data_IF_963951884701
#
_entry.id   IF_963951884701
#
_cell.length_a   1.000
_cell.length_b   1.000
_cell.length_c   1.000
_cell.angle_alpha   90.00
_cell.angle_beta   90.00
_cell.angle_gamma   90.00
#
_symmetry.space_group_name_H-M   'P 1'
#
loop_
_entity.id
_entity.type
_entity.pdbx_description
1 polymer ?
#
# COMPACT_ATOMS: atom_id res chain seq x y z
N UNK A 1 16.15 7.74 -9.35
CA UNK A 1 16.18 6.20 -8.70
C UNK A 1 15.19 5.41 -8.43
N UNK A 2 15.62 4.30 -9.40
CA UNK A 2 14.51 3.34 -9.66
C UNK A 2 14.40 1.95 -8.82
N UNK A 3 13.35 1.87 -8.05
CA UNK A 3 12.97 1.12 -7.24
C UNK A 3 11.87 -0.11 -7.91
N UNK A 4 12.33 -0.29 -8.73
CA UNK A 4 11.21 -1.88 -9.02
C UNK A 4 12.58 -2.45 -8.99
N UNK A 5 12.36 -3.61 -7.51
CA UNK A 5 13.12 -4.33 -7.66
C UNK A 5 13.19 -5.95 -9.29
N UNK A 6 14.61 -5.79 -9.52
CA UNK A 6 14.18 -6.85 -10.67
C UNK A 6 14.74 -7.78 -10.27
N UNK A 7 13.77 -8.73 -9.38
CA UNK A 7 13.73 -10.04 -9.13
C UNK A 7 13.79 -10.70 -10.57
N UNK A 8 15.34 -11.67 -10.36
CA UNK A 8 16.06 -12.51 -11.37
C UNK A 8 17.11 -12.70 -11.15
N UNK A 9 18.00 -12.08 -10.48
CA UNK A 9 19.26 -12.00 -10.06
C UNK A 9 19.71 -12.18 -8.88
N UNK A 10 19.65 -11.80 -7.53
CA UNK A 10 20.06 -11.62 -6.33
C UNK A 10 19.40 -13.36 -5.47
N UNK A 11 19.52 -14.51 -5.31
CA UNK A 11 18.69 -15.28 -4.84
C UNK A 11 19.21 -15.01 -3.08
N UNK A 12 18.76 -13.57 -2.32
CA UNK A 12 19.39 -13.41 -1.49
C UNK A 12 17.99 -13.42 -0.67
N UNK A 13 16.78 -13.09 -0.89
CA UNK A 13 15.60 -13.14 -0.30
C UNK A 13 14.59 -14.16 -0.35
N UNK A 14 14.78 -15.39 0.20
CA UNK A 14 14.17 -16.81 0.36
C UNK A 14 13.68 -17.12 -1.17
N UNK A 15 14.42 -18.55 -1.02
CA UNK A 15 14.34 -19.45 -2.82
C UNK A 15 12.92 -20.50 -2.32
N UNK A 16 11.68 -19.42 -2.44
CA UNK A 16 10.77 -19.64 -2.41
C UNK A 16 9.84 -19.61 -3.32
N UNK A 17 8.84 -20.06 -3.90
CA UNK A 17 8.12 -19.89 -5.15
C UNK A 17 6.94 -18.53 -5.01
N UNK A 18 7.12 -17.92 -3.83
CA UNK A 18 6.39 -16.33 -3.45
C UNK A 18 6.96 -15.36 -4.65
N UNK A 19 8.40 -15.28 -5.08
CA UNK A 19 8.61 -14.25 -5.65
C UNK A 19 7.69 -14.55 -7.06
N UNK A 20 7.74 -15.78 -7.79
CA UNK A 20 6.96 -15.66 -8.72
C UNK A 20 5.37 -15.33 -9.12
N UNK A 21 5.06 -15.41 -7.61
CA UNK A 21 3.76 -15.12 -7.20
C UNK A 21 3.34 -13.41 -7.42
N UNK A 22 3.97 -12.72 -7.14
CA UNK A 22 4.57 -11.25 -7.37
C UNK A 22 3.75 -10.70 -8.41
N UNK A 23 2.14 -10.03 -8.62
CA UNK A 23 1.73 -9.56 -9.66
C UNK A 23 2.65 -8.31 -10.38
N UNK A 24 2.39 -8.71 -11.92
CA UNK A 24 3.29 -7.48 -12.45
C UNK A 24 1.84 -6.49 -13.00
N UNK A 25 2.50 -5.65 -14.16
CA UNK A 25 2.12 -4.33 -14.19
C UNK A 25 1.01 -5.26 -15.43
N UNK A 26 1.85 -6.03 -16.09
CA UNK A 26 0.92 -6.38 -17.39
C UNK A 26 -0.13 -7.37 -16.68
N UNK A 27 -0.08 -8.04 -15.52
CA UNK A 27 -1.42 -9.15 -15.37
C UNK A 27 -2.52 -8.08 -14.41
N UNK A 28 -1.98 -6.79 -13.80
CA UNK A 28 -2.79 -5.90 -13.58
C UNK A 28 -3.51 -5.54 -15.28
N UNK A 29 -3.32 -5.19 -16.68
CA UNK A 29 -4.01 -5.13 -17.16
C UNK A 29 -4.89 -6.28 -17.74
N UNK A 30 -4.20 -7.23 -17.86
CA UNK A 30 -4.95 -8.04 -17.99
C UNK A 30 -6.19 -8.46 -17.35
N UNK A 31 -6.18 -8.29 -15.85
CA UNK A 31 -7.36 -8.02 -14.99
C UNK A 31 -8.41 -7.37 -15.51
N UNK A 32 -8.16 -6.55 -15.80
CA UNK A 32 -8.85 -5.80 -15.90
C UNK A 32 -9.63 -5.65 -17.04
N UNK A 33 -9.06 -6.33 -18.85
CA UNK A 33 -9.71 -7.03 -19.62
C UNK A 33 -10.94 -7.68 -19.18
N UNK A 34 -9.86 -8.75 -17.75
CA UNK A 34 -11.66 -9.87 -17.63
C UNK A 34 -12.87 -9.71 -16.77
N UNK A 35 -12.67 -7.76 -16.16
CA UNK A 35 -13.69 -8.10 -14.88
C UNK A 35 -13.86 -6.39 -15.29
N UNK A 36 -15.19 -5.96 -15.13
CA UNK A 36 -15.89 -4.58 -14.96
C UNK A 36 -16.19 -4.15 -13.51
N UNK A 37 -15.36 -4.92 -12.49
CA UNK A 37 -15.67 -4.11 -11.06
C UNK A 37 -14.54 -3.82 -10.54
N UNK A 38 -15.05 -2.63 -9.89
CA UNK A 38 -14.04 -1.91 -9.71
C UNK A 38 -12.17 -2.60 -8.92
N UNK A 39 -11.34 -1.94 -9.27
CA UNK A 39 -10.05 -2.09 -9.37
C UNK A 39 -9.26 -1.52 -8.20
N UNK A 40 -9.08 -1.91 -7.00
CA UNK A 40 -7.93 -1.31 -6.71
C UNK A 40 -6.59 -1.96 -5.95
N UNK A 41 -5.60 -0.84 -6.45
CA UNK A 41 -3.83 -1.56 -6.27
C UNK A 41 -3.70 -1.23 -4.90
N UNK A 42 -3.67 -2.13 -3.70
CA UNK A 42 -3.03 -1.65 -2.68
C UNK A 42 -1.38 -2.83 -2.75
N UNK A 43 -0.70 -1.75 -1.89
CA UNK A 43 1.12 -1.88 -1.43
C UNK A 43 1.74 -0.70 -2.24
N UNK A 44 0.96 0.41 -2.68
CA UNK A 44 1.43 1.71 -3.30
C UNK A 44 2.16 2.58 -2.33
N UNK A 45 3.82 2.27 -2.57
CA UNK A 45 4.19 3.24 -1.66
C UNK A 45 5.10 4.51 -2.43
N UNK A 46 5.53 4.24 -3.60
CA UNK A 46 5.52 5.80 -4.18
C UNK A 46 4.31 6.54 -5.59
N UNK A 47 4.92 7.71 -5.37
CA UNK A 47 4.15 8.26 -6.78
C UNK A 47 4.40 7.48 -7.92
N UNK A 48 5.51 7.37 -8.26
CA UNK A 48 5.94 6.16 -9.32
C UNK A 48 4.87 5.38 -9.28
N UNK A 49 4.77 4.25 -8.45
CA UNK A 49 3.59 2.94 -8.60
C UNK A 49 2.50 3.24 -8.72
N UNK A 50 2.19 4.25 -8.44
CA UNK A 50 0.95 5.00 -8.14
C UNK A 50 0.03 5.41 -9.23
N UNK A 51 1.06 6.15 -10.00
CA UNK A 51 0.87 6.69 -11.76
C UNK A 51 1.23 5.43 -12.83
N UNK A 52 1.83 4.27 -12.42
CA UNK A 52 1.86 2.82 -13.23
C UNK A 52 0.54 2.50 -12.99
N UNK A 53 0.11 2.11 -11.80
CA UNK A 53 -0.98 1.54 -11.48
C UNK A 53 -2.39 2.12 -12.37
N UNK A 54 -2.18 3.25 -12.16
CA UNK A 54 -3.61 4.29 -13.06
C UNK A 54 -3.30 3.77 -14.04
N UNK A 55 -2.01 4.03 -14.91
CA UNK A 55 -1.84 3.74 -16.16
C UNK A 55 -2.11 2.32 -16.46
N UNK A 56 -2.28 1.65 -15.82
CA UNK A 56 -2.73 0.31 -15.79
C UNK A 56 -4.49 -0.38 -16.04
N UNK A 57 -5.36 0.77 -15.18
CA UNK A 57 -6.13 1.04 -15.49
C UNK A 57 -7.09 0.62 -14.08
N UNK A 58 -6.15 0.82 -13.01
CA UNK A 58 -6.75 1.09 -11.54
C UNK A 58 -7.62 2.15 -11.02
N UNK A 59 -8.82 1.59 -10.63
CA UNK A 59 -10.16 2.81 -10.33
C UNK A 59 -9.53 3.30 -8.90
N UNK A 60 -8.84 2.86 -7.96
CA UNK A 60 -8.18 3.15 -6.98
C UNK A 60 -6.95 2.87 -6.52
N UNK A 61 -7.09 3.46 -5.07
CA UNK A 61 -5.39 3.05 -4.69
C UNK A 61 -5.11 3.06 -3.23
N UNK A 62 -4.69 2.05 -2.66
CA UNK A 62 -4.69 1.84 -0.93
C UNK A 62 -2.60 1.96 -0.87
N UNK A 63 -2.46 3.27 -0.36
CA UNK A 63 -0.99 3.16 0.32
C UNK A 63 -0.98 2.31 1.51
N UNK A 64 -0.13 1.64 1.46
CA UNK A 64 0.20 0.14 2.17
C UNK A 64 1.74 -0.20 2.17
N UNK A 65 2.12 -0.55 3.49
CA UNK A 65 3.18 -1.60 3.71
C UNK A 65 2.51 -2.84 4.27
N UNK A 66 1.72 -2.97 4.05
CA UNK A 66 1.22 -4.46 4.66
C UNK A 66 0.97 -4.32 6.21
N UNK A 67 1.11 -3.48 6.72
CA UNK A 67 1.69 -2.91 7.95
C UNK A 67 2.91 -3.78 8.62
N UNK A 68 3.86 -3.18 7.73
CA UNK A 68 5.20 -3.77 8.00
C UNK A 68 5.93 -4.86 8.22
N UNK A 69 4.98 -5.61 7.44
CA UNK A 69 4.76 -7.19 7.19
C UNK A 69 5.88 -8.17 5.97
N UNK A 70 6.22 -7.07 5.00
CA UNK A 70 7.01 -7.96 3.81
C UNK A 70 7.98 -7.27 3.93
N UNK A 71 8.13 -6.27 3.49
CA UNK A 71 9.03 -5.46 3.10
C UNK A 71 9.93 -4.30 4.68
N UNK A 72 10.86 -5.24 5.18
CA UNK A 72 11.46 -4.59 6.32
C UNK A 72 12.15 -3.13 5.70
N UNK A 73 12.06 -2.22 6.80
CA UNK A 73 12.56 -0.61 6.84
C UNK A 73 11.66 -0.28 5.19
N UNK A 74 10.56 -0.59 4.82
CA UNK A 74 9.16 0.12 3.91
C UNK A 74 9.09 1.51 4.72
N UNK A 75 8.66 3.12 3.92
CA UNK A 75 8.88 4.00 3.85
C UNK A 75 7.10 3.76 5.04
N UNK A 76 6.93 4.92 5.69
CA UNK A 76 5.63 5.09 6.87
C UNK A 76 4.51 5.28 5.19
N UNK A 77 3.69 4.52 5.37
CA UNK A 77 2.07 4.42 4.25
C UNK A 77 1.54 6.20 4.58
N UNK A 78 1.54 7.14 6.15
CA UNK A 78 1.28 8.57 6.27
C UNK A 78 2.41 9.40 5.59
N UNK A 79 3.58 8.87 5.93
CA UNK A 79 4.60 9.73 5.14
C UNK A 79 4.26 9.75 3.05
N UNK A 80 4.24 8.90 2.45
CA UNK A 80 4.20 8.74 1.40
C UNK A 80 2.69 8.80 1.39
N UNK A 81 1.60 9.32 1.93
CA UNK A 81 0.22 9.65 1.30
C UNK A 81 0.43 11.03 0.74
N UNK A 82 0.83 12.01 0.79
CA UNK A 82 0.61 13.55 0.47
C UNK A 82 1.56 13.58 -0.88
N UNK A 83 2.40 13.05 -1.52
CA UNK A 83 3.05 13.19 -2.26
C UNK A 83 2.53 12.12 -3.55
N UNK A 84 1.63 11.09 -3.25
CA UNK A 84 1.36 10.08 -3.68
C UNK A 84 -0.48 10.53 -4.02
N UNK A 85 -1.01 11.61 -3.30
CA UNK A 85 -2.44 12.17 -3.48
C UNK A 85 -2.35 13.54 -4.87
N UNK A 86 -1.14 13.97 -4.40
CA UNK A 86 -0.78 15.25 -5.23
C UNK A 86 -0.67 14.57 -6.65
N UNK A 87 0.17 13.95 -6.81
CA UNK A 87 -0.01 12.79 -8.15
C UNK A 87 -1.49 12.54 -8.92
N UNK A 88 -2.12 11.64 -7.86
CA UNK A 88 -3.10 11.13 -8.60
C UNK A 88 -4.10 12.12 -9.08
N UNK A 89 -4.02 13.44 -8.31
CA UNK A 89 -4.93 14.61 -8.60
C UNK A 89 -4.22 15.41 -9.82
N UNK A 90 -3.25 15.24 -10.33
CA UNK A 90 -2.71 15.87 -11.54
C UNK A 90 -3.30 14.86 -12.58
N UNK A 91 -2.95 13.27 -12.54
CA UNK A 91 -3.47 12.70 -13.52
C UNK A 91 -5.04 12.31 -13.66
N UNK A 92 -5.57 12.21 -12.35
CA UNK A 92 -6.94 11.50 -12.95
C UNK A 92 -7.70 11.87 -11.38
N UNK A 93 -7.86 13.41 -11.27
CA UNK A 93 -8.72 13.60 -9.89
C UNK A 93 -9.45 12.73 -9.86
N UNK A 94 -10.05 12.86 -8.31
CA UNK A 94 -11.26 12.46 -7.99
C UNK A 94 -10.98 11.00 -7.89
N UNK A 95 -10.06 10.27 -8.38
CA UNK A 95 -10.03 8.72 -7.67
C UNK A 95 -9.56 8.48 -6.24
N UNK A 96 -10.35 7.34 -6.33
CA UNK A 96 -9.92 7.02 -4.36
C UNK A 96 -8.66 6.47 -4.39
N UNK A 97 -7.83 7.17 -2.84
CA UNK A 97 -6.50 7.07 -2.26
C UNK A 97 -7.16 6.97 -0.85
N UNK A 98 -7.08 5.56 -0.45
CA UNK A 98 -6.72 5.13 1.04
C UNK A 98 -5.87 4.47 1.26
N UNK A 99 -5.46 4.51 2.85
CA UNK A 99 -4.88 4.82 3.44
C UNK A 99 -4.95 3.14 4.74
N UNK A 100 -4.00 2.40 4.86
CA UNK A 100 -4.15 1.64 6.27
C UNK A 100 -2.69 1.70 6.57
N UNK A 101 -2.23 0.64 7.97
CA UNK A 101 -0.72 0.32 8.44
C UNK A 101 -0.97 1.09 9.76
N UNK A 102 -0.69 0.72 10.63
CA UNK A 102 -0.17 1.13 12.04
C UNK A 102 -1.17 2.36 12.55
N UNK A 103 -2.49 2.24 11.87
CA UNK A 103 -3.31 3.35 12.52
C UNK A 103 -4.24 3.12 14.14
N UNK A 104 -4.09 3.66 14.74
CA UNK A 104 -4.23 3.25 16.43
C UNK A 104 -5.79 3.90 16.96
N UNK A 105 -5.37 5.21 16.67
CA UNK A 105 -6.49 6.15 17.50
C UNK A 105 -7.29 6.78 16.23
N UNK A 106 -8.20 7.85 16.41
CA UNK A 106 -9.30 8.64 15.83
C UNK A 106 -8.44 9.64 15.20
N UNK A 107 -7.33 9.59 15.80
CA UNK A 107 -6.75 10.97 15.65
C UNK A 107 -5.51 11.06 14.12
N UNK A 108 -5.02 9.58 14.13
CA UNK A 108 -4.28 9.16 13.06
C UNK A 108 -5.29 8.96 11.77
N UNK A 109 -6.60 8.22 12.08
CA UNK A 109 -7.64 8.90 11.27
C UNK A 109 -7.97 10.50 10.82
N UNK A 110 -8.40 11.17 11.48
CA UNK A 110 -7.78 12.42 10.87
C UNK A 110 -7.13 13.21 10.31
N UNK A 111 -5.56 12.50 10.34
CA UNK A 111 -4.50 13.11 10.30
C UNK A 111 -4.66 12.59 8.88
N UNK A 112 -4.69 11.18 8.39
CA UNK A 112 -5.14 10.55 7.10
C UNK A 112 -5.33 11.22 6.05
N UNK A 113 -7.07 11.49 6.98
CA UNK A 113 -8.38 12.43 5.75
C UNK A 113 -7.71 13.61 5.52
N UNK A 114 -6.97 14.33 6.78
CA UNK A 114 -6.54 16.02 6.49
C UNK A 114 -5.41 15.93 5.42
N UNK A 115 -4.04 14.78 5.26
CA UNK A 115 -3.81 14.51 4.49
C UNK A 115 -3.64 14.23 2.78
N UNK A 116 -5.55 13.80 2.83
CA UNK A 116 -6.18 13.79 1.51
C UNK A 116 -6.37 12.26 1.23
N UNK A 117 -6.41 11.13 2.49
CA UNK A 117 -7.04 9.96 2.26
C UNK A 117 -8.48 9.79 2.20
N UNK A 118 -9.48 9.31 1.35
CA UNK A 118 -10.82 9.38 1.75
C UNK A 118 -10.91 7.91 2.25
N UNK A 119 -10.60 7.14 2.84
CA UNK A 119 -11.09 6.12 3.77
C UNK A 119 -9.12 5.73 4.49
N UNK A 120 -10.00 4.90 5.99
CA UNK A 120 -8.56 4.46 6.43
C UNK A 120 -9.15 3.03 7.16
N UNK A 121 -8.50 2.32 6.35
CA UNK A 121 -8.11 0.81 6.80
C UNK A 121 -8.17 0.38 7.55
N UNK A 122 -8.51 -0.54 8.71
CA UNK A 122 -7.73 -1.08 9.75
C UNK A 122 -7.53 -2.21 9.62
N UNK A 123 -6.39 -2.78 9.87
CA UNK A 123 -5.92 -4.59 10.13
C UNK A 123 -5.79 -4.83 11.51
N UNK A 124 -5.04 -5.26 11.59
CA UNK A 124 -4.57 -5.60 13.11
C UNK A 124 -5.15 -4.17 14.06
N UNK A 125 -5.82 -4.10 15.38
CA UNK A 125 -5.94 -3.31 16.04
C UNK A 125 -4.76 -3.67 16.74
N UNK A 126 -3.81 -3.09 17.43
CA UNK A 126 -3.32 -3.50 18.77
C UNK A 126 -4.14 -2.91 19.36
N UNK A 127 -4.96 -4.03 20.09
CA UNK A 127 -5.31 -3.68 21.58
C UNK A 127 -4.61 -3.47 22.76
N UNK A 128 -4.43 -2.86 23.21
CA UNK A 128 -3.64 -2.23 24.84
C UNK A 128 -2.40 -3.55 25.31
N UNK A 129 -1.19 -2.85 25.49
CA UNK A 129 -0.01 -4.12 25.65
C UNK A 129 -0.08 -4.14 27.33
N UNK A 130 -1.05 -3.48 28.21
CA UNK A 130 -1.63 -4.19 29.65
C UNK A 130 -1.56 -4.93 29.76
N UNK A 131 -2.11 -5.94 28.96
CA UNK A 131 -2.59 -7.46 28.87
C UNK A 131 -0.91 -8.32 28.99
N UNK A 132 0.12 -7.92 28.14
CA UNK A 132 1.33 -8.75 27.65
C UNK A 132 2.12 -8.45 28.94
N UNK A 133 2.08 -7.64 30.01
CA UNK A 133 2.69 -7.22 31.11
C UNK A 133 1.86 -8.26 32.18
N UNK A 134 2.12 -9.17 31.80
CA UNK A 134 1.49 -10.92 32.97
C UNK A 134 2.47 -11.47 32.87
N UNK A 135 3.23 -11.76 34.12
CA UNK A 135 4.95 -12.45 34.41
C UNK A 135 6.00 -11.94 34.13
N UNK A 136 6.66 -11.19 34.86
CA UNK A 136 7.75 -11.48 35.42
C UNK A 136 7.85 -11.25 36.92
N UNK A 137 7.68 -12.75 37.82
CA UNK A 137 8.26 -12.81 38.77
C UNK A 137 9.08 -11.58 39.44
#
# INVERSE_FOLDING_TARGET
MRHTARVGQSGIVLGTPLVDMVPTWDELRWLRAQTRLPLLVKGILSASQAREALSCGADGLIVSNHGGRVQDCAPSPMEMLPAIRSMVDQIKPGTPVWLDSGVRWGTDIAKALALGAQAVLIGRRRFMPWLSAAYRA
#
